data_IF_830257028639
#
_entry.id   IF_830257028639
#
_cell.length_a   1.000
_cell.length_b   1.000
_cell.length_c   1.000
_cell.angle_alpha   90.00
_cell.angle_beta   90.00
_cell.angle_gamma   90.00
#
_symmetry.space_group_name_H-M   'P 1'
#
loop_
_entity.id
_entity.type
_entity.pdbx_description
1 polymer ?
#
# COMPACT_ATOMS: atom_id res chain seq x y z
N UNK A 1 -5.55 -11.95 -15.08
CA UNK A 1 -4.61 -10.31 -15.61
C UNK A 1 -3.57 -11.21 -15.85
N UNK A 2 -2.74 -10.58 -16.97
CA UNK A 2 -1.40 -12.03 -17.71
C UNK A 2 -1.05 -11.69 -16.77
N UNK A 3 0.23 -12.97 -16.97
CA UNK A 3 1.98 -12.46 -16.29
C UNK A 3 2.42 -11.57 -17.05
N UNK A 4 2.37 -11.29 -18.19
CA UNK A 4 3.24 -9.76 -18.91
C UNK A 4 2.71 -8.43 -18.15
N UNK A 5 1.20 -8.47 -17.57
CA UNK A 5 0.52 -7.19 -17.36
C UNK A 5 0.71 -7.18 -15.95
N UNK A 6 1.08 -8.31 -14.91
CA UNK A 6 1.95 -7.84 -14.02
C UNK A 6 3.35 -7.59 -14.06
N UNK A 7 4.34 -7.65 -14.35
CA UNK A 7 5.77 -6.97 -14.87
C UNK A 7 5.69 -5.82 -15.40
N UNK A 8 4.59 -5.37 -16.35
CA UNK A 8 4.56 -3.96 -16.70
C UNK A 8 3.96 -3.23 -15.51
N UNK A 9 2.89 -3.25 -14.96
CA UNK A 9 2.39 -3.17 -13.82
C UNK A 9 3.44 -2.33 -12.34
N UNK A 10 5.00 -3.69 -12.16
CA UNK A 10 5.25 -3.52 -11.45
C UNK A 10 6.62 -2.51 -11.88
N UNK A 11 7.15 -3.16 -12.78
CA UNK A 11 7.41 -1.63 -14.09
C UNK A 11 7.13 -0.16 -13.29
N UNK A 12 6.10 0.20 -13.81
CA UNK A 12 5.25 1.20 -13.64
C UNK A 12 5.49 2.17 -11.97
N UNK A 13 5.21 1.02 -11.31
CA UNK A 13 5.87 1.35 -9.72
C UNK A 13 7.40 1.76 -9.51
N UNK A 14 8.03 0.95 -9.97
CA UNK A 14 9.18 1.29 -10.20
C UNK A 14 9.98 3.26 -10.94
N UNK A 15 9.72 3.36 -12.01
CA UNK A 15 9.34 4.44 -12.46
C UNK A 15 8.51 5.20 -11.92
N UNK A 16 7.72 5.05 -11.07
CA UNK A 16 6.94 6.39 -10.16
C UNK A 16 7.47 6.86 -9.09
N UNK A 17 8.19 5.46 -8.41
CA UNK A 17 9.19 5.76 -7.59
C UNK A 17 10.73 6.46 -7.42
N UNK A 18 11.38 5.92 -8.94
CA UNK A 18 12.30 6.56 -9.20
C UNK A 18 12.24 8.14 -9.68
N UNK A 19 11.42 7.88 -10.20
CA UNK A 19 11.01 9.41 -10.45
C UNK A 19 10.68 10.32 -10.28
N UNK A 20 9.82 10.00 -8.77
CA UNK A 20 9.76 11.02 -7.21
C UNK A 20 11.39 11.22 -6.50
N UNK A 21 12.05 9.80 -6.45
CA UNK A 21 13.29 10.33 -6.11
C UNK A 21 13.77 11.12 -6.05
N UNK A 22 14.28 11.47 -7.67
CA UNK A 22 14.85 12.41 -8.37
C UNK A 22 14.30 13.27 -8.68
N UNK A 23 12.68 13.92 -8.44
CA UNK A 23 12.69 15.07 -8.72
C UNK A 23 12.81 15.97 -7.23
N UNK A 24 13.05 17.14 -7.82
CA UNK A 24 13.17 18.36 -6.99
C UNK A 24 11.92 19.07 -6.50
N UNK A 25 10.85 18.44 -7.04
CA UNK A 25 9.69 19.24 -6.78
C UNK A 25 9.03 18.68 -5.46
N UNK A 26 8.84 19.86 -4.49
CA UNK A 26 7.98 19.30 -3.03
C UNK A 26 6.48 19.28 -2.88
N UNK A 27 6.06 19.88 -4.05
CA UNK A 27 4.38 20.15 -4.21
C UNK A 27 3.59 19.11 -5.15
N UNK A 28 3.06 18.65 -4.82
CA UNK A 28 1.70 17.85 -5.75
C UNK A 28 0.51 18.51 -6.62
N UNK A 29 0.76 20.14 -6.22
CA UNK A 29 -0.24 21.03 -7.07
C UNK A 29 -0.24 20.50 -8.65
N UNK A 30 0.53 20.07 -9.26
CA UNK A 30 1.23 19.82 -10.86
C UNK A 30 1.34 18.55 -11.20
N UNK A 31 1.14 17.35 -10.14
CA UNK A 31 2.13 16.08 -10.19
C UNK A 31 0.80 15.18 -10.96
N UNK A 32 1.62 14.13 -11.64
CA UNK A 32 0.59 13.47 -12.23
C UNK A 32 -0.03 12.32 -10.96
N UNK A 33 -0.57 11.74 -10.76
CA UNK A 33 -1.31 10.79 -10.01
C UNK A 33 -1.16 9.10 -10.79
N UNK A 34 -0.63 8.40 -10.08
CA UNK A 34 -1.14 6.84 -10.88
C UNK A 34 -2.32 6.05 -9.44
N UNK A 35 -3.59 5.93 -10.86
CA UNK A 35 -4.45 5.09 -10.10
C UNK A 35 -4.02 3.05 -10.10
N UNK A 36 -4.06 2.94 -9.12
CA UNK A 36 -4.10 1.09 -8.81
C UNK A 36 -5.63 0.94 -9.01
N UNK A 37 -5.71 0.36 -9.65
CA UNK A 37 -7.20 -0.36 -9.64
C UNK A 37 -7.49 -1.46 -9.09
N UNK A 38 -8.11 -1.80 -8.51
CA UNK A 38 -8.21 -3.11 -7.60
C UNK A 38 -8.78 -4.08 -8.34
N UNK A 39 -8.54 -5.24 -8.37
CA UNK A 39 -8.70 -6.54 -9.24
C UNK A 39 -10.51 -6.80 -8.37
N UNK A 40 -11.03 -7.68 -9.15
CA UNK A 40 -12.57 -7.56 -8.03
C UNK A 40 -12.46 -8.50 -7.23
N UNK A 41 -11.40 -9.67 -7.14
CA UNK A 41 -11.25 -10.37 -6.02
C UNK A 41 -10.85 -9.51 -4.82
N UNK A 42 -10.24 -8.14 -5.11
CA UNK A 42 -9.89 -7.21 -4.21
C UNK A 42 -10.54 -6.35 -4.00
N UNK A 43 -11.53 -5.99 -4.55
CA UNK A 43 -13.14 -5.19 -4.59
C UNK A 43 -13.59 -6.20 -3.59
N UNK A 44 -14.05 -7.41 -3.77
CA UNK A 44 -14.92 -8.10 -2.90
C UNK A 44 -14.28 -8.45 -1.49
N UNK A 45 -12.62 -8.48 -1.08
CA UNK A 45 -11.81 -8.74 -0.01
C UNK A 45 -12.66 -6.89 0.60
N UNK A 46 -11.81 -6.05 -0.23
CA UNK A 46 -12.29 -4.91 1.02
C UNK A 46 -14.01 -4.70 1.03
N UNK A 47 -15.25 -4.94 0.58
CA UNK A 47 -16.16 -5.04 0.64
C UNK A 47 -15.94 -5.63 1.91
N UNK A 48 -15.94 -7.17 2.06
CA UNK A 48 -16.05 -8.06 3.04
C UNK A 48 -15.08 -7.40 4.61
N UNK A 49 -14.33 -6.89 4.33
CA UNK A 49 -13.62 -5.99 5.25
C UNK A 49 -14.55 -4.91 5.75
N UNK A 50 -15.15 -4.05 4.81
CA UNK A 50 -16.10 -3.08 5.68
C UNK A 50 -17.04 -3.52 6.26
N UNK A 51 -17.76 -4.49 5.63
CA UNK A 51 -18.98 -5.15 6.15
C UNK A 51 -18.62 -6.07 7.48
N UNK A 52 -17.60 -6.88 8.17
CA UNK A 52 -17.51 -7.27 9.19
C UNK A 52 -16.98 -6.33 10.03
N UNK A 53 -16.68 -5.26 9.46
CA UNK A 53 -16.00 -3.94 10.42
C UNK A 53 -17.22 -3.03 10.73
N UNK A 54 -18.02 -3.08 10.14
CA UNK A 54 -19.54 -1.85 9.92
C UNK A 54 -19.15 -0.96 9.38
N UNK A 55 -17.72 -0.50 8.70
CA UNK A 55 -17.81 0.46 8.18
C UNK A 55 -18.57 0.85 6.61
N UNK A 56 -18.50 1.90 6.42
CA UNK A 56 -19.19 2.04 4.94
C UNK A 56 -18.40 1.89 3.57
N UNK A 57 -18.88 0.86 2.88
CA UNK A 57 -18.18 0.37 1.61
C UNK A 57 -17.55 1.38 0.83
N UNK A 58 -16.71 1.00 0.52
CA UNK A 58 -16.02 1.83 -0.49
C UNK A 58 -16.82 2.01 -1.53
N UNK A 59 -17.27 3.18 -2.59
CA UNK A 59 -17.51 3.19 -3.78
C UNK A 59 -16.61 3.52 -5.10
N UNK A 60 -15.44 3.62 -4.36
CA UNK A 60 -14.52 3.82 -5.92
C UNK A 60 -13.22 2.58 -5.36
N UNK A 61 -12.71 1.84 -5.95
CA UNK A 61 -12.20 0.96 -6.30
C UNK A 61 -10.60 1.09 -6.87
N UNK A 62 -10.12 2.58 -6.84
CA UNK A 62 -9.26 3.26 -7.39
C UNK A 62 -7.98 3.71 -6.19
N UNK A 63 -6.94 3.27 -5.94
CA UNK A 63 -6.26 3.95 -4.76
C UNK A 63 -5.48 5.04 -5.57
N UNK A 64 -5.21 5.87 -5.49
CA UNK A 64 -4.69 6.76 -5.97
C UNK A 64 -3.47 7.47 -5.43
N UNK A 65 -2.17 6.95 -6.17
CA UNK A 65 -0.98 7.38 -5.45
C UNK A 65 -0.31 8.43 -6.31
N UNK A 66 -0.57 9.40 -5.06
CA UNK A 66 0.34 10.56 -5.66
C UNK A 66 2.04 10.48 -5.29
N UNK A 67 2.87 11.66 -5.80
CA UNK A 67 4.07 11.65 -5.60
C UNK A 67 4.29 12.10 -4.14
N UNK A 68 3.12 12.92 -3.59
CA UNK A 68 3.57 13.06 -1.95
C UNK A 68 3.13 11.86 -1.33
N UNK A 69 2.47 10.72 -1.55
CA UNK A 69 2.60 9.63 -0.89
C UNK A 69 4.01 8.85 -0.82
N UNK A 70 4.15 9.11 -2.23
CA UNK A 70 5.69 8.38 -2.30
C UNK A 70 7.01 9.06 -1.87
N UNK A 71 7.27 10.13 -1.48
CA UNK A 71 8.08 11.12 -0.95
C UNK A 71 8.42 10.25 0.51
N UNK A 72 6.93 10.29 1.06
CA UNK A 72 6.53 10.04 2.25
C UNK A 72 7.29 8.54 2.88
N UNK A 73 7.12 7.60 1.74
CA UNK A 73 7.05 6.26 2.28
C UNK A 73 9.15 6.38 1.95
N UNK A 74 9.44 7.01 0.91
CA UNK A 74 10.95 6.99 0.66
C UNK A 74 11.28 7.76 1.80
N UNK A 75 11.30 8.66 2.52
CA UNK A 75 11.57 9.34 3.41
C UNK A 75 11.71 8.31 4.78
N UNK A 76 10.29 7.67 5.43
CA UNK A 76 10.11 7.13 6.35
C UNK A 76 10.92 5.39 6.00
N UNK A 77 11.18 4.92 4.80
CA UNK A 77 11.72 3.41 4.67
C UNK A 77 13.04 4.09 4.22
N UNK A 78 14.18 4.96 4.31
CA UNK A 78 15.14 5.03 4.18
C UNK A 78 15.39 5.48 6.15
N UNK A 79 15.24 6.26 6.40
CA UNK A 79 15.50 6.41 7.53
C UNK A 79 15.08 5.71 9.00
N UNK A 80 14.18 4.70 8.65
CA UNK A 80 13.45 3.48 9.77
C UNK A 80 14.41 2.88 8.98
N UNK A 81 14.37 2.00 7.60
CA UNK A 81 15.21 1.01 7.18
C UNK A 81 16.01 1.00 6.47
N UNK A 82 16.73 1.57 6.31
CA UNK A 82 17.68 2.08 5.63
C UNK A 82 18.17 1.76 3.90
N UNK A 83 16.12 1.36 3.63
CA UNK A 83 16.71 1.11 2.60
C UNK A 83 17.03 2.30 1.49
N UNK A 84 17.81 1.69 0.49
CA UNK A 84 17.48 2.18 -0.74
C UNK A 84 16.55 2.47 -1.58
N UNK A 85 16.64 3.49 -2.80
CA UNK A 85 15.40 3.76 -3.55
C UNK A 85 14.90 2.72 -4.36
N UNK A 86 15.71 1.79 -4.69
CA UNK A 86 15.29 0.85 -5.50
C UNK A 86 14.62 -0.19 -4.86
N UNK A 87 15.21 -0.80 -3.46
CA UNK A 87 14.55 -1.34 -2.43
C UNK A 87 13.07 -1.13 -2.69
N UNK A 88 12.95 0.16 -1.89
CA UNK A 88 11.61 0.81 -1.67
C UNK A 88 11.20 0.47 -2.58
N UNK A 89 11.33 0.81 -3.87
CA UNK A 89 10.76 0.57 -5.19
C UNK A 89 10.06 -0.75 -5.80
N UNK A 90 10.96 -1.78 -5.28
CA UNK A 90 10.36 -2.94 -5.06
C UNK A 90 9.20 -3.61 -4.31
N UNK A 91 9.30 -2.71 -2.78
CA UNK A 91 8.20 -3.32 -1.63
C UNK A 91 7.30 -2.76 -2.13
N UNK A 92 7.05 -1.67 -2.63
CA UNK A 92 5.61 -0.35 -3.12
C UNK A 92 5.47 -1.16 -4.16
N UNK A 93 5.95 -1.65 -5.89
CA UNK A 93 5.44 -2.68 -6.99
C UNK A 93 4.83 -3.67 -6.52
N UNK A 94 5.93 -4.49 -5.19
CA UNK A 94 4.62 -5.59 -4.81
C UNK A 94 3.94 -5.33 -3.72
N UNK A 95 3.74 -4.82 -3.21
CA UNK A 95 2.51 -4.63 -2.23
C UNK A 95 1.27 -4.26 -3.22
N UNK A 96 1.37 -3.18 -3.94
CA UNK A 96 0.68 -3.27 -4.99
C UNK A 96 0.49 -3.76 -6.30
N UNK A 97 0.32 -5.50 -6.20
CA UNK A 97 0.41 -6.46 -7.27
C UNK A 97 -1.05 -7.17 -6.92
N UNK A 98 -1.88 -7.27 -8.20
CA UNK A 98 -2.64 -7.79 -8.01
C UNK A 98 -3.22 -8.81 -7.51
N UNK A 99 -1.76 -9.97 -7.05
CA UNK A 99 -2.34 -11.24 -6.41
C UNK A 99 -1.69 -10.35 -4.27
N UNK A 100 -2.21 -9.54 -4.03
CA UNK A 100 -1.69 -8.62 -2.49
C UNK A 100 -3.11 -9.01 -1.98
N UNK A 101 -3.32 -9.49 -1.29
CA UNK A 101 -4.81 -9.29 -0.24
C UNK A 101 -4.93 -8.41 0.83
N UNK A 102 -6.32 -8.55 0.55
CA UNK A 102 -6.96 -6.94 1.26
C UNK A 102 -7.33 -6.89 2.60
N UNK A 103 -6.71 -6.68 4.03
CA UNK A 103 -7.18 -7.23 5.48
C UNK A 103 -7.26 -6.62 5.87
N UNK A 104 -8.08 -6.57 6.85
CA UNK A 104 -8.26 -5.10 8.28
C UNK A 104 -6.93 -5.09 9.10
N UNK A 105 -6.01 -3.50 9.12
CA UNK A 105 -4.94 -3.50 9.96
C UNK A 105 -4.92 -3.45 11.51
N UNK A 106 -4.59 -4.58 11.87
CA UNK A 106 -4.43 -5.35 13.26
C UNK A 106 -4.49 -4.01 14.60
N UNK A 107 -4.74 -4.24 15.02
CA UNK A 107 -4.53 -2.96 16.33
C UNK A 107 -3.34 -3.12 16.85
N UNK A 108 -2.06 -2.48 17.23
CA UNK A 108 -0.62 -2.71 17.72
C UNK A 108 -1.09 -2.44 18.99
N UNK A 109 -1.38 -3.73 20.02
CA UNK A 109 -1.16 -3.54 21.39
C UNK A 109 -2.58 -2.72 22.42
N UNK A 110 -2.19 -3.34 23.07
CA UNK A 110 -3.91 -2.66 24.01
C UNK A 110 -3.64 -1.53 24.48
N UNK A 111 -2.76 -0.95 24.44
CA UNK A 111 -2.14 0.92 25.33
C UNK A 111 -1.80 1.64 24.51
N UNK A 112 -2.18 1.92 22.92
CA UNK A 112 -2.78 3.31 22.52
C UNK A 112 -3.70 3.54 22.35
N UNK A 113 -3.87 4.51 23.62
CA UNK A 113 -5.19 5.96 23.55
C UNK A 113 -4.49 6.97 22.61
N UNK A 114 -4.25 6.65 21.40
CA UNK A 114 -3.63 6.96 20.04
C UNK A 114 -3.92 6.90 18.72
N UNK A 115 -5.06 7.79 18.86
CA UNK A 115 -5.73 8.09 17.24
C UNK A 115 -5.28 7.36 16.10
N UNK A 116 -5.56 5.82 15.65
CA UNK A 116 -5.20 5.21 14.31
C UNK A 116 -6.87 6.02 13.92
N UNK A 117 -7.00 6.22 12.66
CA UNK A 117 -8.26 5.86 12.10
C UNK A 117 -8.89 4.41 12.01
N UNK A 118 -9.85 4.54 12.33
CA UNK A 118 -10.73 2.82 13.41
C UNK A 118 -11.10 2.43 11.90
N UNK A 119 -11.03 2.92 10.19
CA UNK A 119 -10.71 2.26 9.26
C UNK A 119 -9.65 2.31 8.59
N UNK A 120 -8.78 1.67 8.65
CA UNK A 120 -7.38 0.84 7.95
C UNK A 120 -7.11 -0.40 8.17
N UNK A 121 -7.24 -0.82 6.62
CA UNK A 121 -6.78 -1.90 5.82
C UNK A 121 -5.59 -1.63 5.57
N UNK A 122 -4.97 -3.01 5.04
CA UNK A 122 -3.70 -3.46 4.67
C UNK A 122 -3.87 -4.28 3.48
N UNK A 123 -3.37 -3.44 2.43
CA UNK A 123 -2.69 -4.85 1.15
C UNK A 123 -1.23 -5.13 1.48
N UNK A 124 -1.28 -6.47 1.30
CA UNK A 124 -0.27 -7.25 1.90
C UNK A 124 0.00 -8.47 0.34
N UNK A 125 1.32 -8.34 0.07
CA UNK A 125 1.72 -9.66 -0.77
C UNK A 125 2.04 -11.00 -0.44
N UNK A 126 1.29 -12.03 -0.27
CA UNK A 126 1.79 -12.87 0.44
C UNK A 126 2.09 -14.11 -0.47
N UNK A 127 2.18 -13.94 -1.72
CA UNK A 127 1.75 -15.09 -3.03
C UNK A 127 3.79 -14.67 -3.21
N UNK A 128 3.88 -13.87 -3.35
CA UNK A 128 5.90 -13.33 -3.69
C UNK A 128 6.36 -12.15 -2.53
N UNK A 129 7.28 -12.51 -2.44
CA UNK A 129 8.69 -12.31 -1.44
C UNK A 129 9.21 -11.08 -2.19
N UNK A 130 9.85 -10.21 -1.73
CA UNK A 130 10.68 -9.39 -1.68
C UNK A 130 12.10 -9.49 -1.54
N UNK A 131 13.10 -9.51 -1.83
CA UNK A 131 14.64 -9.75 -1.29
C UNK A 131 15.07 -8.20 -0.90
N UNK A 132 15.37 -8.09 0.29
CA UNK A 132 16.38 -6.79 0.46
C UNK A 132 17.54 -7.21 1.21
N UNK A 133 18.18 -6.91 0.67
CA UNK A 133 19.84 -7.41 1.31
C UNK A 133 20.17 -8.58 1.25
N UNK A 134 19.26 -9.57 0.38
CA UNK A 134 19.38 -10.92 0.56
C UNK A 134 18.34 -11.72 1.57
N UNK A 135 17.66 -10.99 2.34
CA UNK A 135 16.71 -11.47 3.29
C UNK A 135 15.19 -11.09 2.95
N UNK A 136 14.34 -12.22 2.77
CA UNK A 136 12.55 -12.90 2.14
C UNK A 136 12.36 -11.73 2.80
N UNK A 137 11.04 -10.51 2.25
CA UNK A 137 10.07 -10.23 3.51
C UNK A 137 8.80 -10.24 2.59
N UNK A 138 7.77 -9.97 3.41
CA UNK A 138 6.69 -9.65 2.36
C UNK A 138 6.22 -8.28 2.24
N UNK A 139 5.63 -7.51 1.32
CA UNK A 139 5.31 -6.67 0.57
C UNK A 139 4.05 -6.34 1.11
N UNK A 140 3.78 -4.86 1.92
CA UNK A 140 2.45 -4.43 2.61
C UNK A 140 2.26 -2.90 2.54
N UNK A 141 1.28 -2.78 2.14
CA UNK A 141 0.84 -1.14 2.00
C UNK A 141 -0.23 -0.78 3.14
N UNK A 142 -0.07 0.18 4.24
CA UNK A 142 -1.31 0.63 4.53
C UNK A 142 -2.55 1.33 3.88
N UNK A 143 -4.06 1.36 4.12
CA UNK A 143 -4.85 1.87 3.27
C UNK A 143 -5.59 2.19 4.81
N UNK A 144 -6.64 3.67 3.73
CA UNK A 144 -7.35 4.45 5.15
C UNK A 144 -8.82 4.61 4.25
N UNK A 145 -9.63 3.80 4.74
CA UNK A 145 -11.29 4.57 4.40
C UNK A 145 -11.37 6.01 4.17
N UNK A 146 -11.13 6.55 3.30
CA UNK A 146 -11.54 8.25 3.55
C UNK A 146 -13.08 8.51 2.69
N UNK A 147 -13.82 9.51 3.31
CA UNK A 147 -15.22 9.92 2.19
C UNK A 147 -14.93 11.29 2.43
N UNK A 148 -15.27 11.99 1.12
CA UNK A 148 -15.22 13.08 0.21
C UNK A 148 -16.06 13.50 -0.23
N UNK A 149 -16.98 13.95 0.58
CA UNK A 149 -18.58 14.64 -0.28
C UNK A 149 -19.04 12.84 -0.93
N UNK A 150 -19.60 12.39 -1.72
CA UNK A 150 -20.37 11.06 -2.09
C UNK A 150 -18.97 10.02 -2.55
N UNK A 151 -18.12 10.45 -2.33
CA UNK A 151 -16.65 9.26 -2.59
C UNK A 151 -16.19 9.16 -1.55
N UNK A 152 -16.11 7.39 -1.54
CA UNK A 152 -15.72 6.50 -0.16
C UNK A 152 -14.75 5.81 -1.46
N UNK A 153 -12.99 5.75 -1.12
CA UNK A 153 -12.15 5.48 -1.35
C UNK A 153 -11.08 5.08 -0.23
N UNK A 154 -10.39 4.52 -1.22
CA UNK A 154 -8.96 3.72 -0.23
C UNK A 154 -7.81 5.14 -0.73
N UNK A 155 -7.13 5.74 0.98
CA UNK A 155 -6.41 6.76 0.52
C UNK A 155 -4.96 5.61 0.92
N UNK A 156 -4.04 5.95 0.24
CA UNK A 156 -2.88 5.10 0.88
C UNK A 156 -2.08 6.29 1.88
N UNK A 157 -1.62 5.24 3.24
CA UNK A 157 -1.10 5.74 4.15
C UNK A 157 0.30 5.83 4.31
N UNK A 158 1.00 4.57 4.30
CA UNK A 158 2.42 4.27 4.03
C UNK A 158 2.63 2.82 3.33
N UNK A 159 3.57 2.05 3.31
CA UNK A 159 4.18 1.06 2.35
C UNK A 159 5.76 0.53 3.47
N UNK A 160 5.78 -0.68 3.42
CA UNK A 160 6.48 -0.71 4.39
C UNK A 160 7.06 -2.61 3.88
N UNK A 161 7.86 -3.20 4.33
CA UNK A 161 8.26 -4.57 4.12
C UNK A 161 8.07 -5.54 5.48
N UNK A 162 7.07 -6.15 5.46
CA UNK A 162 6.85 -7.30 6.66
C UNK A 162 7.49 -8.20 7.37
N UNK A 163 7.79 -8.70 8.15
CA UNK A 163 8.26 -10.29 8.77
C UNK A 163 7.16 -11.21 9.05
N UNK A 164 7.56 -12.43 8.64
CA UNK A 164 6.81 -13.58 8.77
C UNK A 164 5.86 -13.23 10.45
N UNK A 165 6.13 -12.74 11.23
CA UNK A 165 5.50 -12.91 12.40
C UNK A 165 4.84 -11.34 12.54
N UNK A 166 4.83 -10.25 11.65
CA UNK A 166 3.50 -9.16 11.30
C UNK A 166 2.86 -9.98 10.08
N UNK A 167 3.03 -10.63 9.34
CA UNK A 167 2.26 -11.43 8.47
C UNK A 167 1.26 -12.54 8.72
N UNK A 168 1.83 -13.15 10.17
CA UNK A 168 1.11 -13.92 10.95
C UNK A 168 -0.04 -13.05 11.66
N UNK A 169 0.14 -11.88 12.19
CA UNK A 169 -0.60 -10.99 12.66
C UNK A 169 -1.85 -10.49 11.92
N UNK A 170 -1.37 -9.73 10.77
CA UNK A 170 -2.09 -9.78 9.66
C UNK A 170 -3.23 -9.89 9.21
N UNK A 171 -3.15 -12.11 9.01
CA UNK A 171 -3.93 -12.73 8.68
C UNK A 171 -4.92 -13.65 9.86
N UNK A 172 -4.59 -13.29 10.82
CA UNK A 172 -5.12 -13.56 11.81
C UNK A 172 -6.29 -12.77 12.12
#
# INVERSE_FOLDING_TARGET
MSVQGEYELAARFRELVESVAHSRRKSDADSFAFAYLLTPKQADEIDRVCDENRWERVNCYAIMIKPGYIRHVLAARKDKDGLSVAEIAAVVAKAYSPRSLLRINPPSGETSNDRRSDRQSVILNTHQKVLLRGTPYYATAILEIRIEGCRRYLAPVTCYHATEAKKRRILK
#
